data_IF_627641791519
#
_entry.id   IF_627641791519
#
_cell.length_a   1.000
_cell.length_b   1.000
_cell.length_c   1.000
_cell.angle_alpha   90.00
_cell.angle_beta   90.00
_cell.angle_gamma   90.00
#
_symmetry.space_group_name_H-M   'P 1'
#
loop_
_entity.id
_entity.type
_entity.pdbx_description
1 polymer ?
#
# COMPACT_ATOMS: atom_id res chain seq x y z
N UNK A 1 -10.77 15.27 -34.36
CA UNK A 1 -9.90 14.18 -33.95
C UNK A 1 -11.58 13.26 -33.38
N UNK A 2 -11.04 12.60 -32.08
CA UNK A 2 -11.78 11.87 -31.26
C UNK A 2 -12.38 12.89 -30.32
N UNK A 3 -13.71 12.52 -29.90
CA UNK A 3 -14.42 13.71 -28.58
C UNK A 3 -14.20 15.21 -29.45
N UNK A 4 -13.47 15.51 -30.14
CA UNK A 4 -13.32 17.32 -30.44
C UNK A 4 -12.09 17.58 -30.41
N UNK A 5 -10.94 16.61 -30.30
CA UNK A 5 -9.93 17.04 -30.31
C UNK A 5 -8.95 16.76 -31.37
N UNK A 6 -8.30 18.19 -31.19
CA UNK A 6 -7.38 18.24 -32.52
C UNK A 6 -6.34 16.32 -32.93
N UNK A 7 -6.50 16.31 -33.95
CA UNK A 7 -5.84 15.08 -34.33
C UNK A 7 -4.32 15.08 -33.69
N UNK A 8 -3.34 15.83 -33.28
CA UNK A 8 -2.03 16.05 -33.11
C UNK A 8 -2.11 16.16 -31.48
N UNK A 9 -3.19 15.77 -30.35
CA UNK A 9 -3.09 15.87 -28.88
C UNK A 9 -1.93 14.89 -28.43
N UNK A 10 -2.33 14.00 -29.22
CA UNK A 10 -1.06 12.50 -28.28
C UNK A 10 0.12 12.76 -28.89
N UNK A 11 0.64 13.81 -29.94
CA UNK A 11 2.04 13.99 -30.27
C UNK A 11 2.25 14.95 -29.22
N UNK A 12 1.46 16.07 -28.86
CA UNK A 12 1.82 17.22 -28.41
C UNK A 12 2.15 17.04 -26.60
N UNK A 13 0.68 15.87 -26.23
CA UNK A 13 1.27 15.19 -25.21
C UNK A 13 2.83 14.24 -25.03
N UNK A 14 3.36 14.05 -25.88
CA UNK A 14 4.38 13.11 -25.98
C UNK A 14 5.35 13.89 -25.59
N UNK A 15 5.50 14.86 -26.81
CA UNK A 15 6.62 16.07 -26.87
C UNK A 15 6.82 16.47 -25.40
N UNK A 16 5.61 17.17 -24.56
CA UNK A 16 5.63 17.49 -23.01
C UNK A 16 6.29 16.48 -22.34
N UNK A 17 6.19 15.30 -22.48
CA UNK A 17 6.25 14.16 -21.42
C UNK A 17 8.05 13.66 -21.66
N UNK A 18 8.18 13.51 -22.99
CA UNK A 18 9.56 13.50 -23.49
C UNK A 18 10.77 14.39 -22.99
N UNK A 19 10.44 15.39 -22.28
CA UNK A 19 10.70 16.39 -22.04
C UNK A 19 11.48 15.96 -20.58
N UNK A 20 10.93 15.42 -20.05
CA UNK A 20 11.02 14.42 -18.57
C UNK A 20 11.80 13.99 -18.21
N UNK A 21 12.95 13.36 -16.89
CA UNK A 21 14.09 12.36 -17.10
C UNK A 21 15.15 12.99 -16.42
N UNK A 22 16.12 12.12 -15.96
CA UNK A 22 17.53 12.41 -15.29
C UNK A 22 18.35 12.67 -16.40
N UNK A 23 19.15 13.22 -16.15
CA UNK A 23 20.24 13.76 -17.48
C UNK A 23 21.51 14.36 -17.12
N UNK A 24 22.51 14.06 -17.40
CA UNK A 24 23.45 14.41 -17.11
C UNK A 24 23.62 16.11 -18.01
N UNK A 25 23.37 17.28 -17.20
CA UNK A 25 23.57 18.66 -17.62
C UNK A 25 24.87 18.61 -18.46
N UNK A 26 24.54 19.87 -19.96
CA UNK A 26 25.52 20.35 -20.26
C UNK A 26 26.85 21.30 -19.36
N UNK A 27 27.91 20.96 -19.50
CA UNK A 27 29.06 21.60 -18.80
C UNK A 27 30.38 20.71 -18.71
N UNK A 28 31.56 21.32 -18.35
CA UNK A 28 32.35 20.77 -17.76
C UNK A 28 32.40 19.68 -16.97
N UNK A 29 31.77 19.68 -16.06
CA UNK A 29 31.34 18.54 -14.41
C UNK A 29 30.15 18.22 -15.30
N UNK A 30 30.52 16.70 -15.24
CA UNK A 30 29.50 15.46 -15.59
C UNK A 30 28.47 15.69 -14.07
N UNK A 31 27.42 16.90 -13.98
CA UNK A 31 26.51 16.96 -12.98
C UNK A 31 25.31 16.33 -13.41
N UNK A 32 24.58 15.81 -12.62
CA UNK A 32 23.45 14.84 -13.27
C UNK A 32 22.08 15.92 -12.98
N UNK A 33 20.82 16.06 -13.45
CA UNK A 33 19.93 16.61 -12.69
C UNK A 33 18.84 15.72 -12.89
N UNK A 34 17.41 16.04 -12.36
CA UNK A 34 16.34 15.72 -13.32
C UNK A 34 15.01 16.25 -12.60
N UNK A 35 14.16 16.02 -13.81
CA UNK A 35 12.81 16.20 -14.22
C UNK A 35 11.84 15.05 -13.97
N UNK A 36 11.10 15.39 -12.94
CA UNK A 36 10.04 14.64 -12.32
C UNK A 36 8.62 15.19 -12.62
N UNK A 37 7.91 14.83 -13.36
CA UNK A 37 6.65 15.42 -13.91
C UNK A 37 5.37 14.48 -13.58
N UNK A 38 4.22 15.50 -12.97
CA UNK A 38 3.34 14.83 -12.33
C UNK A 38 2.03 15.66 -13.02
N UNK A 39 1.14 14.87 -13.57
CA UNK A 39 0.43 15.67 -14.18
C UNK A 39 -1.10 14.93 -14.07
N UNK A 40 -1.96 16.29 -13.72
CA UNK A 40 -3.58 15.78 -13.28
C UNK A 40 -4.23 15.63 -14.44
N UNK A 41 -4.95 14.86 -14.63
CA UNK A 41 -5.78 14.59 -15.83
C UNK A 41 -7.76 14.73 -15.09
N UNK A 42 -8.09 15.43 -15.58
CA UNK A 42 -9.44 15.46 -15.13
C UNK A 42 -10.76 15.04 -16.62
N UNK A 43 -11.23 13.65 -16.32
CA UNK A 43 -12.03 12.86 -17.18
C UNK A 43 -13.31 13.63 -16.41
N UNK A 44 -13.87 14.03 -17.45
CA UNK A 44 -15.32 13.93 -17.23
C UNK A 44 -16.06 12.98 -16.84
N UNK A 45 -16.49 13.10 -15.78
CA UNK A 45 -17.62 12.15 -15.00
C UNK A 45 -16.71 10.63 -14.48
N UNK A 46 -15.21 10.55 -14.65
CA UNK A 46 -14.42 9.61 -14.02
C UNK A 46 -14.27 8.99 -15.24
N UNK A 47 -13.97 9.49 -16.07
CA UNK A 47 -14.45 8.17 -17.54
C UNK A 47 -12.36 8.14 -17.66
N UNK A 48 -11.90 7.22 -17.80
CA UNK A 48 -10.78 7.49 -18.12
C UNK A 48 -10.56 6.50 -19.44
N UNK A 49 -11.55 6.41 -19.90
CA UNK A 49 -11.74 5.99 -21.82
C UNK A 49 -11.53 7.47 -22.60
N UNK A 50 -11.62 8.41 -22.62
CA UNK A 50 -11.70 9.94 -22.87
C UNK A 50 -10.30 9.71 -23.26
N UNK A 51 -10.11 10.65 -24.67
CA UNK A 51 -8.60 10.82 -25.22
C UNK A 51 -7.63 11.43 -25.00
N UNK A 52 -7.47 12.46 -23.68
CA UNK A 52 -6.56 12.61 -22.62
C UNK A 52 -6.14 11.77 -22.18
N UNK A 53 -6.92 11.01 -21.29
CA UNK A 53 -6.66 10.21 -20.43
C UNK A 53 -5.78 8.95 -21.07
N UNK A 54 -6.34 8.57 -22.27
CA UNK A 54 -5.47 7.49 -23.01
C UNK A 54 -4.45 7.99 -23.29
N UNK A 55 -4.76 8.99 -24.65
CA UNK A 55 -3.06 9.65 -24.63
C UNK A 55 -1.84 9.66 -23.50
N UNK A 56 -2.03 9.84 -22.51
CA UNK A 56 -1.50 10.87 -21.23
C UNK A 56 -0.95 8.95 -21.18
N UNK A 57 -1.62 8.21 -20.35
CA UNK A 57 -1.28 6.65 -20.09
C UNK A 57 -0.71 5.74 -21.21
N UNK A 58 -0.59 6.29 -22.26
CA UNK A 58 0.20 5.39 -23.10
C UNK A 58 1.80 5.99 -23.12
N UNK A 59 1.98 7.42 -22.44
CA UNK A 59 3.47 7.85 -22.40
C UNK A 59 3.97 7.84 -21.04
N UNK A 60 3.07 7.56 -19.97
CA UNK A 60 3.55 7.99 -18.58
C UNK A 60 3.71 6.60 -18.06
N UNK A 61 4.78 6.52 -17.29
CA UNK A 61 4.85 4.85 -16.42
C UNK A 61 4.26 4.45 -14.95
N UNK A 62 3.82 5.44 -14.31
CA UNK A 62 3.33 5.30 -13.21
C UNK A 62 1.61 6.32 -13.77
N UNK A 63 0.23 5.51 -13.35
CA UNK A 63 -0.88 5.69 -13.14
C UNK A 63 -1.05 5.78 -11.19
N UNK A 64 -1.63 6.91 -10.94
CA UNK A 64 -2.45 6.81 -9.64
C UNK A 64 -3.93 7.54 -9.71
N UNK A 65 -4.88 5.93 -10.13
CA UNK A 65 -6.39 6.14 -10.28
C UNK A 65 -6.95 6.85 -8.81
N UNK A 66 -7.44 7.94 -8.97
CA UNK A 66 -8.00 8.94 -8.28
C UNK A 66 -9.81 8.32 -7.61
N UNK A 67 -10.38 7.44 -6.75
CA UNK A 67 -11.19 6.31 -7.14
C UNK A 67 -12.28 7.49 -6.05
N UNK A 68 -13.49 7.50 -6.41
CA UNK A 68 -14.60 8.71 -5.66
C UNK A 68 -15.09 7.96 -4.63
N UNK A 69 -15.84 6.84 -4.73
CA UNK A 69 -15.54 5.54 -3.78
C UNK A 69 -14.95 5.41 -2.48
N UNK A 70 -13.17 5.35 -2.35
CA UNK A 70 -12.39 5.81 -1.39
C UNK A 70 -12.67 7.37 -0.66
N UNK A 71 -12.60 7.81 -1.65
CA UNK A 71 -13.09 9.68 -1.14
C UNK A 71 -14.18 9.27 -0.59
N UNK A 72 -15.69 9.00 -0.59
CA UNK A 72 -16.53 8.84 -0.20
C UNK A 72 -16.66 8.32 1.51
N UNK A 73 -15.93 6.74 1.20
CA UNK A 73 -15.33 6.10 2.70
C UNK A 73 -14.43 6.93 3.57
N UNK A 74 -14.19 8.22 3.03
CA UNK A 74 -12.72 8.67 3.80
C UNK A 74 -11.45 8.04 3.54
N UNK A 75 -11.25 7.61 2.69
CA UNK A 75 -10.20 6.75 2.28
C UNK A 75 -9.41 7.72 1.91
N UNK A 76 -8.12 8.53 2.54
CA UNK A 76 -7.27 9.11 2.26
C UNK A 76 -5.97 9.14 2.27
N UNK A 77 -4.92 9.14 1.15
CA UNK A 77 -5.11 9.53 -0.43
C UNK A 77 -6.22 8.31 -0.93
N UNK A 78 -7.11 8.85 -1.92
CA UNK A 78 -8.11 7.98 -2.10
C UNK A 78 -7.56 7.49 -3.35
N UNK A 79 -6.24 7.05 -3.58
CA UNK A 79 -5.92 5.84 -4.72
C UNK A 79 -6.28 4.44 -4.54
N UNK A 80 -6.71 4.38 -5.76
CA UNK A 80 -7.30 2.90 -5.91
C UNK A 80 -6.21 1.74 -6.09
N UNK A 81 -5.67 0.62 -5.21
CA UNK A 81 -4.54 0.44 -5.11
C UNK A 81 -4.19 -0.77 -6.19
N UNK A 82 -5.90 -1.00 -6.78
CA UNK A 82 -5.53 -2.71 -7.49
C UNK A 82 -5.71 -1.63 -9.21
N UNK A 83 -6.27 -0.49 -9.16
CA UNK A 83 -6.00 -0.02 -10.63
C UNK A 83 -5.08 1.02 -10.97
N UNK A 84 -4.18 1.09 -10.13
CA UNK A 84 -3.39 1.96 -9.81
C UNK A 84 -2.05 1.14 -10.52
N UNK A 85 -0.55 1.69 -11.29
CA UNK A 85 0.23 0.92 -11.69
C UNK A 85 1.76 1.55 -11.26
N UNK A 86 2.51 1.27 -11.27
CA UNK A 86 4.11 1.94 -11.39
C UNK A 86 4.98 0.23 -12.42
N UNK A 87 5.59 1.42 -13.80
CA UNK A 87 6.21 0.57 -14.08
C UNK A 87 7.63 0.56 -13.62
N UNK A 88 7.88 1.37 -12.87
CA UNK A 88 9.05 1.50 -11.54
C UNK A 88 9.11 1.04 -10.96
N UNK A 89 8.44 -0.24 -10.84
CA UNK A 89 8.53 -0.95 -9.47
C UNK A 89 9.47 -2.09 -9.57
N UNK A 90 9.73 -2.63 -10.70
CA UNK A 90 10.91 -3.90 -10.59
C UNK A 90 12.12 -2.97 -10.58
N UNK A 91 12.48 -1.70 -11.75
CA UNK A 91 13.65 -1.24 -11.85
C UNK A 91 14.00 -0.68 -10.46
N UNK A 92 12.93 -0.38 -9.99
CA UNK A 92 13.82 0.50 -8.28
C UNK A 92 13.56 -0.64 -7.45
N UNK A 93 13.30 -1.55 -7.24
CA UNK A 93 13.46 -2.83 -6.55
C UNK A 93 14.79 -3.13 -5.64
N UNK A 94 15.85 -3.10 -6.34
CA UNK A 94 16.96 -3.37 -6.44
C UNK A 94 17.56 -2.01 -5.29
N UNK A 95 17.25 -1.13 -5.83
CA UNK A 95 17.60 0.05 -4.91
C UNK A 95 17.13 0.13 -3.51
N UNK A 96 15.81 -0.05 -3.39
CA UNK A 96 15.25 0.17 -1.97
C UNK A 96 15.76 -1.39 -1.29
N UNK A 97 16.30 -2.60 -2.32
CA UNK A 97 16.34 -3.66 -1.19
C UNK A 97 18.01 -3.71 -0.70
N UNK A 98 18.46 -2.63 -1.39
CA UNK A 98 19.89 -2.64 -0.94
C UNK A 98 20.24 -1.48 0.34
N UNK A 99 18.97 -0.30 -0.19
CA UNK A 99 19.40 1.21 0.47
C UNK A 99 18.20 1.41 2.16
N UNK A 100 17.58 0.35 1.76
CA UNK A 100 16.16 0.39 3.19
C UNK A 100 16.21 -0.76 3.91
N UNK A 101 15.64 -2.07 3.10
CA UNK A 101 15.97 -3.38 3.56
C UNK A 101 15.47 -4.70 2.76
N UNK A 102 16.55 -5.71 3.16
CA UNK A 102 16.43 -6.63 1.72
C UNK A 102 15.74 -7.38 1.03
N UNK A 103 14.54 -7.34 1.88
CA UNK A 103 12.67 -7.87 1.69
C UNK A 103 12.07 -6.65 1.60
N UNK A 104 12.53 -5.63 1.20
CA UNK A 104 11.40 -4.58 0.58
C UNK A 104 10.90 -4.91 -0.68
N UNK A 105 10.93 -5.33 -1.66
CA UNK A 105 10.55 -5.87 -2.14
C UNK A 105 9.21 -7.03 -2.45
N UNK A 106 9.91 -7.79 -1.71
CA UNK A 106 9.21 -9.36 -1.21
C UNK A 106 8.01 -8.50 -0.07
N UNK A 107 8.36 -7.68 0.91
CA UNK A 107 7.48 -7.34 1.44
C UNK A 107 6.41 -6.30 0.82
N UNK A 108 6.51 -5.73 -0.26
CA UNK A 108 5.50 -4.91 -0.99
C UNK A 108 4.65 -6.26 -2.11
N UNK A 109 5.19 -7.27 -2.48
CA UNK A 109 4.69 -7.98 -3.62
C UNK A 109 3.83 -8.60 -2.38
N UNK A 110 4.28 -9.52 -1.01
CA UNK A 110 3.21 -9.92 -0.29
C UNK A 110 2.20 -8.87 0.27
N UNK A 111 1.96 -7.74 0.42
CA UNK A 111 1.03 -6.62 0.58
C UNK A 111 0.35 -6.38 -0.21
N UNK A 112 0.51 -6.21 -1.44
CA UNK A 112 -0.46 -6.67 -2.71
C UNK A 112 -1.17 -7.81 -3.01
N UNK A 113 -0.38 -8.91 -2.66
CA UNK A 113 -1.24 -10.08 -2.58
C UNK A 113 -2.18 -10.17 -1.93
N UNK A 114 -2.00 -9.92 -0.47
CA UNK A 114 -3.34 -9.82 0.71
C UNK A 114 -4.10 -8.97 0.29
N UNK A 115 -4.01 -7.66 -0.68
CA UNK A 115 -4.79 -6.89 -1.02
C UNK A 115 -5.61 -7.25 -2.30
N UNK A 116 -5.02 -8.10 -3.34
CA UNK A 116 -5.87 -8.95 -4.04
C UNK A 116 -6.41 -10.25 -3.85
N UNK A 117 -6.18 -10.65 -2.51
CA UNK A 117 -7.28 -11.88 -2.61
C UNK A 117 -8.17 -11.43 -1.29
N UNK A 118 -8.13 -9.78 -0.48
CA UNK A 118 -9.06 -9.75 0.06
C UNK A 118 -10.02 -9.22 -0.96
N UNK A 119 -10.20 -8.42 -2.53
CA UNK A 119 -10.96 -8.40 -3.20
C UNK A 119 -11.81 -9.44 -3.76
N UNK A 120 -11.10 -10.64 -3.97
CA UNK A 120 -11.63 -11.86 -4.60
C UNK A 120 -12.61 -12.20 -3.19
N UNK A 121 -12.03 -12.39 -2.04
CA UNK A 121 -12.92 -12.87 -0.85
C UNK A 121 -13.90 -11.82 -0.87
N UNK A 122 -14.29 -10.24 -0.80
CA UNK A 122 -14.93 -9.68 -0.71
C UNK A 122 -15.91 -9.81 -1.34
N UNK A 123 -16.13 -10.53 -2.45
CA UNK A 123 -17.29 -10.85 -3.68
C UNK A 123 -18.03 -12.54 -3.06
N UNK A 124 -17.13 -12.84 -2.38
CA UNK A 124 -17.95 -14.17 -1.79
C UNK A 124 -18.67 -13.56 -0.23
N UNK A 125 -17.52 -12.72 0.62
CA UNK A 125 -18.56 -12.11 1.35
C UNK A 125 -19.71 -11.41 0.98
N UNK A 126 -19.81 -10.82 0.33
CA UNK A 126 -21.76 -10.14 -0.32
C UNK A 126 -22.42 -11.35 -0.52
N UNK A 127 -22.07 -12.61 -0.94
CA UNK A 127 -23.06 -13.70 -1.47
C UNK A 127 -23.13 -14.58 -0.34
N UNK A 128 -22.23 -14.84 0.77
CA UNK A 128 -22.83 -15.42 1.60
C UNK A 128 -22.03 -15.36 3.12
N UNK A 129 -21.92 -14.18 3.35
CA UNK A 129 -21.54 -13.75 4.89
C UNK A 129 -19.83 -13.91 5.22
N UNK A 130 -19.76 -13.12 6.06
CA UNK A 130 -18.29 -13.58 6.80
C UNK A 130 -17.94 -14.98 7.33
N UNK A 131 -18.91 -15.38 8.07
CA UNK A 131 -18.93 -16.42 8.82
C UNK A 131 -18.71 -17.78 7.86
N UNK A 132 -18.76 -17.78 6.59
CA UNK A 132 -18.57 -18.54 5.38
C UNK A 132 -17.00 -18.48 4.90
N UNK A 133 -16.33 -17.80 5.61
CA UNK A 133 -14.89 -17.85 5.16
C UNK A 133 -14.19 -18.76 6.29
N UNK A 134 -12.79 -19.50 5.86
CA UNK A 134 -11.90 -20.65 6.83
C UNK A 134 -11.53 -19.28 7.46
N UNK A 135 -11.06 -19.64 9.06
CA UNK A 135 -10.36 -18.95 9.89
C UNK A 135 -8.89 -18.28 9.02
N UNK A 136 -8.33 -19.18 8.09
CA UNK A 136 -7.06 -18.77 7.45
C UNK A 136 -7.66 -17.32 6.69
N UNK A 137 -9.11 -17.66 5.96
CA UNK A 137 -9.71 -16.39 5.35
C UNK A 137 -10.18 -14.85 5.91
N UNK A 138 -10.84 -15.42 6.48
CA UNK A 138 -11.02 -14.50 7.75
C UNK A 138 -9.59 -13.54 8.28
N UNK A 139 -8.54 -13.97 8.81
CA UNK A 139 -7.09 -13.69 8.84
C UNK A 139 -6.44 -12.88 7.79
N UNK A 140 -7.06 -13.54 6.65
CA UNK A 140 -6.54 -12.38 5.61
C UNK A 140 -7.37 -11.60 5.56
N UNK A 141 -8.27 -10.75 5.44
CA UNK A 141 -9.88 -10.52 5.93
C UNK A 141 -8.74 -8.97 6.66
N UNK A 142 -8.54 -9.31 7.97
CA UNK A 142 -8.10 -8.73 9.00
C UNK A 142 -6.61 -8.21 8.93
N UNK A 143 -6.00 -8.82 8.18
CA UNK A 143 -4.72 -8.21 7.64
C UNK A 143 -4.78 -7.19 6.72
N UNK A 144 -5.60 -7.22 5.98
CA UNK A 144 -6.08 -6.98 4.38
C UNK A 144 -6.44 -5.33 4.77
N UNK A 145 -7.26 -5.14 5.66
CA UNK A 145 -8.01 -4.69 6.68
C UNK A 145 -7.01 -3.36 7.50
N UNK A 146 -6.26 -4.14 7.88
CA UNK A 146 -4.96 -2.97 8.85
C UNK A 146 -3.62 -2.83 7.43
N UNK A 147 -4.20 -3.02 6.32
CA UNK A 147 -3.21 -2.16 5.14
C UNK A 147 -3.79 -1.32 4.77
N UNK A 148 -4.95 -1.28 4.70
CA UNK A 148 -5.93 -0.28 4.24
C UNK A 148 -5.83 0.72 5.41
N UNK A 149 -6.22 0.68 6.45
CA UNK A 149 -6.37 1.64 7.43
C UNK A 149 -5.22 2.27 8.28
N UNK A 150 -4.29 1.07 8.02
CA UNK A 150 -3.22 1.67 9.06
C UNK A 150 -1.64 2.06 8.35
N UNK A 151 -1.97 1.73 7.01
CA UNK A 151 -0.62 1.54 5.65
C UNK A 151 -1.17 3.26 4.56
N UNK A 152 -2.05 2.11 3.80
CA UNK A 152 -2.39 2.88 2.62
C UNK A 152 -2.86 4.44 3.10
N UNK A 153 -3.80 4.47 4.20
CA UNK A 153 -4.73 5.36 5.20
C UNK A 153 -3.68 6.44 5.53
N UNK A 154 -3.80 7.72 4.96
CA UNK A 154 -2.68 8.93 5.33
C UNK A 154 -3.15 10.27 5.80
N UNK A 155 -2.77 10.42 6.58
CA UNK A 155 -3.87 11.91 7.42
C UNK A 155 -2.73 13.12 6.82
N UNK A 156 -2.96 13.73 5.55
CA UNK A 156 -2.27 15.11 4.88
C UNK A 156 -2.06 16.10 6.41
N UNK A 157 -3.17 15.97 7.09
CA UNK A 157 -3.12 17.53 8.00
C UNK A 157 -2.79 16.82 8.99
N UNK A 158 -2.53 15.90 9.64
CA UNK A 158 -1.63 15.07 10.77
C UNK A 158 -0.38 15.65 10.90
N UNK A 159 -0.01 15.96 12.32
CA UNK A 159 1.24 16.73 12.63
C UNK A 159 2.51 15.38 12.10
N UNK A 160 2.08 14.62 12.23
CA UNK A 160 3.12 13.17 12.33
C UNK A 160 3.01 12.02 11.29
N UNK A 161 1.57 11.80 10.64
CA UNK A 161 0.97 11.11 9.59
C UNK A 161 1.62 11.79 7.87
N UNK A 162 1.09 13.21 8.19
CA UNK A 162 1.46 14.15 7.15
C UNK A 162 2.65 13.84 6.46
N UNK A 163 3.95 13.00 6.84
CA UNK A 163 5.07 12.43 5.95
C UNK A 163 5.27 10.83 6.66
N UNK A 164 6.29 10.04 6.07
CA UNK A 164 6.56 8.59 6.45
C UNK A 164 8.06 8.94 5.97
N UNK A 165 8.88 8.29 6.98
CA UNK A 165 10.57 7.99 6.02
C UNK A 165 10.40 6.50 5.54
N UNK A 166 11.33 6.07 4.18
CA UNK A 166 10.97 4.69 4.32
C UNK A 166 11.82 3.61 5.56
N UNK A 167 12.64 4.38 6.53
CA UNK A 167 12.42 3.49 7.50
C UNK A 167 11.17 3.08 8.06
N UNK A 168 10.43 4.07 8.28
CA UNK A 168 8.85 3.91 8.93
C UNK A 168 8.13 3.39 8.49
N UNK A 169 8.09 3.66 7.02
CA UNK A 169 7.75 2.48 6.25
C UNK A 169 7.74 0.91 6.22
N UNK A 170 9.25 0.34 5.65
CA UNK A 170 9.82 -0.46 6.37
C UNK A 170 9.07 -1.20 7.54
N UNK A 171 9.00 -0.52 8.72
CA UNK A 171 9.02 -0.94 10.12
C UNK A 171 6.81 -0.97 9.84
N UNK A 172 6.58 -0.50 9.54
CA UNK A 172 4.70 -0.33 9.03
C UNK A 172 4.84 -2.18 8.70
N UNK A 173 5.54 -2.13 7.14
CA UNK A 173 4.74 -3.08 6.75
C UNK A 173 5.23 -4.52 7.37
N UNK A 174 6.87 -4.25 8.19
CA UNK A 174 6.85 -5.54 8.97
C UNK A 174 6.02 -6.09 10.04
N UNK A 175 5.57 -4.87 10.76
CA UNK A 175 4.46 -5.29 11.73
C UNK A 175 3.14 -6.09 11.10
N UNK A 176 2.82 -5.84 10.16
CA UNK A 176 1.52 -6.35 9.82
C UNK A 176 1.54 -7.12 9.05
N UNK A 177 2.76 -7.47 8.51
CA UNK A 177 3.60 -8.82 7.47
C UNK A 177 3.53 -10.00 8.98
N UNK A 178 4.52 -9.64 9.92
CA UNK A 178 4.53 -10.61 11.20
C UNK A 178 3.68 -10.82 12.04
N UNK A 179 2.49 -9.74 12.12
CA UNK A 179 0.85 -10.14 13.13
C UNK A 179 0.11 -11.55 11.48
N UNK A 180 0.76 -11.20 10.72
CA UNK A 180 -0.63 -12.06 9.64
C UNK A 180 0.23 -13.59 9.78
N UNK A 181 1.54 -13.13 9.57
CA UNK A 181 2.57 -14.88 9.27
C UNK A 181 2.45 -15.35 10.77
N UNK A 182 3.23 -14.63 11.92
CA UNK A 182 2.91 -15.44 13.36
C UNK A 182 1.40 -15.90 13.72
N UNK A 183 0.43 -15.30 13.29
CA UNK A 183 -0.84 -15.28 13.67
C UNK A 183 -1.77 -16.73 13.07
N UNK A 184 -1.14 -16.79 11.43
CA UNK A 184 -1.60 -17.86 10.57
C UNK A 184 -0.64 -18.78 11.22
N UNK A 185 0.41 -19.04 11.56
CA UNK A 185 1.00 -20.03 12.19
C UNK A 185 0.43 -20.24 13.86
N UNK A 186 0.08 -19.58 14.53
CA UNK A 186 -0.97 -19.77 15.90
C UNK A 186 -2.62 -20.62 15.65
N UNK A 187 -2.94 -19.66 14.69
CA UNK A 187 -4.03 -21.05 14.05
C UNK A 187 -3.67 -22.17 13.75
N UNK A 188 -2.58 -22.72 13.35
CA UNK A 188 -2.16 -23.72 12.39
C UNK A 188 -2.04 -24.76 14.08
N UNK A 189 -1.20 -24.25 15.10
CA UNK A 189 -1.50 -24.23 16.31
C UNK A 189 -2.56 -24.65 17.31
N UNK A 190 -4.10 -24.62 16.69
CA UNK A 190 -5.10 -24.58 17.19
C UNK A 190 -5.53 -23.38 17.94
N UNK A 191 -4.93 -22.39 18.33
CA UNK A 191 -5.65 -21.17 18.22
C UNK A 191 -6.59 -20.56 17.53
N UNK A 192 -7.60 -20.34 18.59
CA UNK A 192 -9.00 -19.36 17.91
C UNK A 192 -8.90 -17.93 16.95
N UNK A 193 -9.59 -18.08 16.01
CA UNK A 193 -9.38 -16.78 15.28
C UNK A 193 -10.05 -15.46 15.98
N UNK A 194 -11.35 -15.36 16.78
CA UNK A 194 -11.58 -14.60 17.37
C UNK A 194 -10.89 -13.77 18.73
N UNK A 195 -9.99 -14.71 19.19
CA UNK A 195 -9.25 -14.38 19.76
C UNK A 195 -8.21 -13.38 18.79
N UNK A 196 -7.33 -14.36 18.02
CA UNK A 196 -6.37 -13.67 17.21
C UNK A 196 -6.88 -12.13 16.70
N UNK A 197 -8.30 -11.92 15.97
CA UNK A 197 -8.73 -10.84 15.94
C UNK A 197 -8.89 -9.77 16.85
N UNK A 198 -8.92 -9.89 17.69
CA UNK A 198 -9.43 -9.45 19.23
C UNK A 198 -7.57 -8.89 19.47
N UNK A 199 -6.58 -9.24 19.39
CA UNK A 199 -5.13 -8.77 20.34
C UNK A 199 -5.31 -7.67 20.21
N UNK A 200 -5.16 -6.95 21.50
CA UNK A 200 -5.01 -5.94 21.64
C UNK A 200 -3.49 -5.15 20.89
N UNK A 201 -2.79 -5.94 20.54
CA UNK A 201 -1.31 -5.74 19.89
C UNK A 201 -1.50 -5.03 18.63
N UNK A 202 -2.96 -5.15 18.06
CA UNK A 202 -3.46 -4.90 16.56
C UNK A 202 -3.85 -2.87 16.62
N UNK A 203 -4.00 -2.68 17.77
CA UNK A 203 -4.15 -0.96 17.88
C UNK A 203 -2.77 -0.96 18.00
N UNK A 204 -2.00 -1.28 18.53
CA UNK A 204 -0.29 -0.50 19.05
C UNK A 204 0.11 -0.58 17.06
N UNK A 205 -0.37 -1.78 16.61
CA UNK A 205 0.20 -1.83 15.09
C UNK A 205 -0.36 -0.63 14.26
N UNK A 206 -1.63 -0.71 14.31
CA UNK A 206 -2.16 1.09 13.92
C UNK A 206 -2.16 2.02 14.00
N UNK A 207 -1.54 2.46 14.77
CA UNK A 207 -0.92 3.43 15.76
C UNK A 207 -0.05 4.24 15.55
N UNK A 208 1.25 2.93 15.18
CA UNK A 208 2.71 2.90 14.97
C UNK A 208 2.86 4.18 13.37
N UNK A 209 1.66 4.18 12.53
CA UNK A 209 1.75 5.40 12.06
C UNK A 209 1.83 7.15 12.51
N UNK A 210 1.58 7.51 13.90
CA UNK A 210 1.07 8.48 14.35
C UNK A 210 2.97 8.70 15.42
N UNK A 211 3.39 7.73 15.30
CA UNK A 211 5.16 7.64 16.51
C UNK A 211 5.91 8.03 15.61
N UNK A 212 6.62 9.14 16.20
CA UNK A 212 7.43 9.95 15.85
C UNK A 212 8.47 9.59 16.00
N UNK A 213 9.39 10.13 13.99
CA UNK A 213 10.39 9.44 13.46
C UNK A 213 11.74 9.05 14.79
N UNK A 214 12.11 9.95 15.73
CA UNK A 214 12.66 9.50 16.82
C UNK A 214 12.36 8.38 17.33
N UNK A 215 11.21 7.83 17.63
CA UNK A 215 10.94 6.82 18.60
C UNK A 215 10.44 5.49 17.93
N UNK A 216 10.68 5.56 16.74
CA UNK A 216 10.18 3.96 15.94
C UNK A 216 10.73 2.73 16.12
N UNK A 217 12.25 3.27 16.62
CA UNK A 217 12.83 1.73 16.58
C UNK A 217 12.42 1.17 18.26
N UNK A 218 12.23 1.93 18.85
CA UNK A 218 12.19 1.53 20.35
C UNK A 218 10.78 1.13 20.11
N UNK A 219 9.59 2.27 19.42
CA UNK A 219 8.01 1.45 19.13
C UNK A 219 7.86 -0.02 18.85
N UNK A 220 9.32 -0.13 17.86
CA UNK A 220 8.55 -1.37 16.55
C UNK A 220 8.89 -2.09 18.19
N UNK A 221 10.52 -2.67 18.39
CA UNK A 221 10.47 -3.46 19.34
C UNK A 221 10.05 -3.91 20.53
N UNK A 222 9.24 -2.80 21.04
CA UNK A 222 7.85 -3.11 22.22
C UNK A 222 7.00 -3.61 21.34
N UNK A 223 6.25 -3.25 20.29
CA UNK A 223 4.88 -3.69 19.79
C UNK A 223 5.65 -5.51 19.24
N UNK A 224 6.95 -5.74 18.60
CA UNK A 224 7.29 -6.83 18.71
C UNK A 224 7.16 -8.00 19.38
N UNK A 225 7.83 -7.81 20.60
CA UNK A 225 7.78 -7.97 22.01
C UNK A 225 6.59 -8.80 22.34
N UNK A 226 5.17 -7.90 22.45
CA UNK A 226 4.18 -8.09 22.28
C UNK A 226 3.25 -8.77 21.24
N UNK A 227 3.61 -8.88 20.43
CA UNK A 227 2.65 -9.13 19.18
C UNK A 227 2.68 -11.14 19.49
N UNK A 228 4.65 -11.05 19.58
CA UNK A 228 4.71 -12.37 20.42
C UNK A 228 4.57 -13.36 21.87
N UNK A 229 4.31 -12.15 23.03
CA UNK A 229 3.89 -12.67 23.99
C UNK A 229 2.53 -12.66 24.24
N UNK A 230 1.40 -11.95 23.11
CA UNK A 230 -0.06 -12.05 23.10
C UNK A 230 -0.37 -13.01 22.29
N UNK A 231 0.45 -13.62 20.83
CA UNK A 231 -0.03 -14.72 20.03
C UNK A 231 0.31 -16.05 20.94
N UNK A 232 1.33 -16.20 21.92
CA UNK A 232 1.61 -17.43 22.60
C UNK A 232 0.49 -17.24 23.59
N UNK A 233 -0.44 -16.32 24.46
CA UNK A 233 -0.86 -16.64 25.36
C UNK A 233 -2.04 -16.93 24.48
N UNK A 234 -2.45 -16.70 23.46
CA UNK A 234 -3.87 -17.22 22.24
C UNK A 234 -3.69 -18.80 22.30
N UNK A 235 -2.39 -18.91 22.04
CA UNK A 235 -2.39 -20.30 21.34
C UNK A 235 -2.54 -21.30 22.32
N UNK A 236 -2.19 -20.69 23.82
CA UNK A 236 -1.95 -21.96 25.25
C UNK A 236 -3.35 -21.70 25.66
N UNK A 237 -4.49 -20.73 25.36
CA UNK A 237 -5.98 -20.43 25.65
C UNK A 237 -6.59 -21.62 24.75
N UNK A 238 -5.49 -21.66 23.48
CA UNK A 238 -6.61 -22.29 22.47
C UNK A 238 -6.36 -24.04 22.84
N UNK A 239 -5.45 -24.36 23.43
CA UNK A 239 -5.15 -26.12 23.82
C UNK A 239 -6.67 -26.76 25.09
N UNK A 240 -7.04 -25.44 25.93
CA UNK A 240 -7.46 -25.52 27.38
C UNK A 240 -9.12 -25.56 26.54
N UNK A 241 -9.69 -25.05 25.53
CA UNK A 241 -10.94 -25.23 25.14
C UNK A 241 -11.50 -26.59 24.12
#
# INVERSE_FOLDING_TARGET
GEEGYPAYLGSRLAQFYERAGRTVTLGSDDKEGSLSVIGAVSPPGGDISEPVSQATLRIVKVFWGLDSALAYKRHFPAINWLTSYSLYADSLGKWFNENVDKDWTNMRTRIMGILSDEASLDEIVKLVGMDALSPSDRLKMEAARSIREDFLHQLAFHEVDTYTSLKKQCFMMKLMLMYYDRSLDALNKGADIEKIAALPVREAIGRFKYVKEENIDKEFAEIDERLSSELAEAVKEGEDD
#
